data_IF_734766155285
#
_entry.id   IF_734766155285
#
_cell.length_a   1.000
_cell.length_b   1.000
_cell.length_c   1.000
_cell.angle_alpha   90.00
_cell.angle_beta   90.00
_cell.angle_gamma   90.00
#
_symmetry.space_group_name_H-M   'P 1'
#
loop_
_entity.id
_entity.type
_entity.pdbx_description
1 polymer ?
#
# COMPACT_ATOMS: atom_id res chain seq x y z
N UNK A 1 -11.07 -32.32 -2.47
CA UNK A 1 -10.45 -32.13 -4.05
C UNK A 1 -10.25 -33.35 -4.57
N UNK A 2 -9.54 -34.34 -3.67
CA UNK A 2 -9.11 -35.75 -4.50
C UNK A 2 -10.55 -36.54 -4.93
N UNK A 3 -11.34 -36.70 -4.31
CA UNK A 3 -12.92 -37.11 -4.28
C UNK A 3 -13.39 -36.41 -5.29
N UNK A 4 -13.20 -34.73 -5.69
CA UNK A 4 -13.89 -34.49 -7.03
C UNK A 4 -13.39 -34.38 -8.11
N UNK A 5 -11.56 -35.12 -8.55
CA UNK A 5 -11.58 -35.42 -9.44
C UNK A 5 -11.35 -37.09 -9.63
N UNK A 6 -11.47 -37.64 -8.75
CA UNK A 6 -11.39 -39.06 -9.25
C UNK A 6 -12.67 -39.70 -10.09
N UNK A 7 -13.66 -38.93 -10.30
CA UNK A 7 -15.09 -39.41 -10.86
C UNK A 7 -14.73 -39.22 -12.50
N UNK A 8 -13.31 -37.86 -12.61
CA UNK A 8 -13.08 -37.10 -14.00
C UNK A 8 -11.90 -38.26 -14.49
N UNK A 9 -11.63 -39.25 -13.40
CA UNK A 9 -9.73 -39.92 -14.20
C UNK A 9 -8.26 -38.63 -13.71
N UNK A 10 -8.76 -37.71 -13.21
CA UNK A 10 -8.08 -36.33 -13.37
C UNK A 10 -6.98 -36.54 -12.07
N UNK A 11 -6.95 -37.76 -11.19
CA UNK A 11 -6.33 -37.09 -9.86
C UNK A 11 -4.95 -36.92 -9.98
N UNK A 12 -3.89 -36.49 -11.20
CA UNK A 12 -2.63 -36.03 -11.55
C UNK A 12 -2.03 -35.50 -10.19
N UNK A 13 -0.76 -35.24 -10.19
CA UNK A 13 -0.42 -34.47 -8.63
C UNK A 13 -0.14 -32.91 -9.72
N UNK A 14 -0.36 -32.58 -10.86
CA UNK A 14 -0.23 -31.61 -11.76
C UNK A 14 -2.50 -30.79 -11.31
N UNK A 15 -2.90 -31.83 -11.89
CA UNK A 15 -4.36 -31.23 -11.62
C UNK A 15 -4.81 -31.20 -10.32
N UNK A 16 -4.71 -31.98 -9.25
CA UNK A 16 -4.59 -31.26 -8.00
C UNK A 16 -3.67 -30.32 -7.45
N UNK A 17 -2.77 -29.87 -8.04
CA UNK A 17 -2.32 -28.76 -7.64
C UNK A 17 -3.42 -27.61 -8.44
N UNK A 18 -3.91 -27.99 -9.48
CA UNK A 18 -4.48 -26.77 -10.50
C UNK A 18 -5.21 -26.16 -10.04
N UNK A 19 -6.47 -27.38 -9.12
CA UNK A 19 -7.42 -27.07 -8.89
C UNK A 19 -7.49 -26.79 -7.18
N UNK A 20 -6.16 -26.45 -6.43
CA UNK A 20 -6.28 -25.69 -5.19
C UNK A 20 -6.29 -24.07 -5.37
N UNK A 21 -7.18 -23.88 -4.57
CA UNK A 21 -7.56 -22.35 -4.50
C UNK A 21 -6.01 -21.78 -3.74
N UNK A 22 -6.06 -20.52 -4.43
CA UNK A 22 -5.02 -19.84 -3.66
C UNK A 22 -4.86 -19.65 -1.96
N UNK A 23 -6.60 -19.51 -1.72
CA UNK A 23 -6.71 -19.52 0.16
C UNK A 23 -6.11 -20.62 0.93
N UNK A 24 -6.02 -21.60 0.04
CA UNK A 24 -5.18 -22.97 0.92
C UNK A 24 -3.62 -22.18 1.11
N UNK A 25 -3.33 -21.89 -0.41
CA UNK A 25 -1.06 -21.08 -0.35
C UNK A 25 -1.00 -20.65 0.83
N UNK A 26 -2.24 -19.46 0.97
CA UNK A 26 -2.24 -18.50 1.75
C UNK A 26 -2.57 -19.18 2.99
N UNK A 27 -3.23 -20.14 3.40
CA UNK A 27 -3.93 -20.90 4.80
C UNK A 27 -2.41 -21.52 5.39
N UNK A 28 -1.81 -22.47 4.31
CA UNK A 28 -0.37 -22.75 4.91
C UNK A 28 0.50 -21.74 5.35
N UNK A 29 0.75 -20.77 5.11
CA UNK A 29 1.58 -19.93 5.66
C UNK A 29 1.23 -19.23 6.96
N UNK A 30 -0.19 -20.05 7.46
CA UNK A 30 -0.64 -19.48 9.08
C UNK A 30 0.31 -20.12 10.08
N UNK A 31 -0.26 -19.48 11.54
CA UNK A 31 0.56 -20.14 12.35
C UNK A 31 0.46 -21.74 12.93
N UNK A 32 -0.33 -22.25 12.48
CA UNK A 32 -0.61 -23.97 12.89
C UNK A 32 0.00 -24.48 12.25
N UNK A 33 0.43 -23.77 10.93
CA UNK A 33 1.20 -24.74 9.90
C UNK A 33 3.04 -24.65 9.88
N UNK A 34 3.23 -23.67 10.96
CA UNK A 34 4.40 -23.18 11.44
C UNK A 34 5.55 -24.70 11.50
N UNK A 35 5.38 -25.55 11.70
CA UNK A 35 6.27 -26.86 11.96
C UNK A 35 6.71 -27.15 10.53
N UNK A 36 5.15 -27.14 9.32
CA UNK A 36 5.39 -27.30 7.79
C UNK A 36 6.69 -26.43 7.23
N UNK A 37 6.44 -25.19 7.83
CA UNK A 37 7.38 -23.56 7.56
C UNK A 37 9.04 -24.17 7.51
N UNK A 38 8.91 -24.43 8.77
CA UNK A 38 10.21 -24.97 9.38
C UNK A 38 10.66 -26.16 8.90
N UNK A 39 10.31 -27.26 8.52
CA UNK A 39 10.40 -28.87 7.35
C UNK A 39 10.92 -28.50 6.34
N UNK A 40 9.98 -27.72 5.64
CA UNK A 40 9.88 -28.06 3.90
C UNK A 40 9.74 -26.52 3.63
N UNK A 41 8.41 -25.85 3.71
CA UNK A 41 7.59 -24.77 2.82
C UNK A 41 8.80 -23.31 2.21
N UNK A 42 9.79 -23.35 3.27
CA UNK A 42 10.67 -22.12 3.40
C UNK A 42 11.03 -22.41 1.72
N UNK A 43 11.53 -23.88 1.68
CA UNK A 43 12.40 -24.27 0.85
C UNK A 43 11.69 -24.15 -0.62
N UNK A 44 10.67 -23.30 -1.06
CA UNK A 44 9.59 -23.16 -2.49
C UNK A 44 9.94 -21.76 -1.83
N UNK A 45 10.80 -21.11 -1.49
CA UNK A 45 10.73 -19.73 -1.36
C UNK A 45 12.19 -19.40 -1.51
N UNK A 46 12.86 -19.80 -1.85
CA UNK A 46 14.29 -19.52 -1.59
C UNK A 46 15.29 -18.10 -1.48
N UNK A 47 14.30 -17.36 -2.11
CA UNK A 47 14.68 -15.79 -2.39
C UNK A 47 13.87 -14.78 -1.39
N UNK A 48 13.40 -15.33 -0.81
CA UNK A 48 12.42 -14.70 0.40
C UNK A 48 13.28 -14.35 1.41
N UNK A 49 12.59 -13.33 2.05
CA UNK A 49 13.99 -13.05 3.65
C UNK A 49 13.92 -13.93 4.73
N UNK A 50 13.06 -15.21 4.11
CA UNK A 50 13.23 -16.91 5.28
C UNK A 50 12.60 -16.87 6.23
N UNK A 51 11.70 -15.85 6.48
CA UNK A 51 10.49 -15.75 7.47
C UNK A 51 9.18 -16.42 7.33
N UNK A 52 8.89 -16.75 7.88
CA UNK A 52 7.23 -17.08 7.74
C UNK A 52 6.59 -16.00 7.68
N UNK A 53 6.22 -15.21 8.26
CA UNK A 53 5.15 -13.99 8.64
C UNK A 53 5.34 -12.91 7.64
N UNK A 54 6.55 -12.79 7.15
CA UNK A 54 6.48 -11.49 6.09
C UNK A 54 5.86 -12.32 4.76
N UNK A 55 6.69 -13.75 4.52
CA UNK A 55 5.98 -14.43 3.48
C UNK A 55 4.29 -14.20 3.58
N UNK A 56 3.73 -14.89 4.56
CA UNK A 56 2.50 -14.86 5.05
C UNK A 56 1.99 -13.62 4.52
N UNK A 57 2.32 -12.40 5.09
CA UNK A 57 1.57 -10.95 4.59
C UNK A 57 1.60 -10.40 3.24
N UNK A 58 2.91 -11.24 2.79
CA UNK A 58 2.69 -10.90 0.86
C UNK A 58 1.94 -11.47 0.20
N UNK A 59 1.81 -12.80 0.77
CA UNK A 59 0.68 -13.70 -0.06
C UNK A 59 -0.62 -13.53 0.31
N UNK A 60 -1.00 -12.91 1.61
CA UNK A 60 -2.22 -12.26 1.97
C UNK A 60 -2.50 -11.21 0.72
N UNK A 61 -1.76 -10.43 0.82
CA UNK A 61 -1.94 -9.19 0.29
C UNK A 61 -2.50 -8.99 -1.33
N UNK A 62 -1.53 -10.03 -2.01
CA UNK A 62 -1.99 -10.87 -2.93
C UNK A 62 -3.10 -11.48 -3.29
N UNK A 63 -3.65 -11.91 -2.46
CA UNK A 63 -4.79 -12.75 -2.31
C UNK A 63 -5.84 -11.78 -1.99
N UNK A 64 -6.00 -10.84 -0.96
CA UNK A 64 -6.90 -10.08 -0.97
C UNK A 64 -7.10 -9.22 -2.46
N UNK A 65 -5.70 -8.86 -3.08
CA UNK A 65 -6.17 -8.09 -4.31
C UNK A 65 -6.76 -9.02 -5.42
N UNK A 66 -6.38 -10.15 -5.73
CA UNK A 66 -6.93 -11.46 -6.46
C UNK A 66 -8.39 -11.50 -6.05
N UNK A 67 -8.81 -11.77 -4.64
CA UNK A 67 -9.87 -11.73 -4.49
C UNK A 67 -11.27 -10.80 -4.78
N UNK A 68 -10.68 -9.28 -4.61
CA UNK A 68 -11.48 -8.09 -5.08
C UNK A 68 -11.72 -8.34 -6.96
N UNK A 69 -10.58 -9.12 -7.28
CA UNK A 69 -10.95 -8.84 -8.76
C UNK A 69 -12.06 -9.50 -8.98
N UNK A 70 -11.96 -11.30 -8.47
CA UNK A 70 -12.88 -12.12 -8.83
C UNK A 70 -14.01 -12.36 -8.38
N UNK A 71 -14.55 -11.33 -7.51
CA UNK A 71 -15.56 -10.87 -7.42
C UNK A 71 -16.46 -9.90 -7.49
N UNK A 72 -15.42 -9.01 -8.94
CA UNK A 72 -16.10 -7.62 -9.57
C UNK A 72 -15.73 -6.31 -9.11
N UNK A 73 -15.73 -6.11 -7.74
CA UNK A 73 -15.00 -5.15 -7.11
C UNK A 73 -14.31 -3.84 -7.90
N UNK A 74 -14.63 -2.64 -7.57
CA UNK A 74 -13.95 -1.51 -8.04
C UNK A 74 -12.46 -1.90 -7.78
N UNK A 75 -12.05 -1.29 -9.20
CA UNK A 75 -10.64 -1.12 -8.74
C UNK A 75 -9.82 0.41 -9.25
N UNK A 76 -11.33 1.19 -8.86
CA UNK A 76 -10.75 2.81 -9.31
C UNK A 76 -10.08 3.86 -8.27
N UNK A 77 -10.43 3.15 -6.76
CA UNK A 77 -9.67 3.52 -5.94
C UNK A 77 -8.20 2.74 -5.47
N UNK A 78 -7.73 1.96 -6.63
CA UNK A 78 -6.81 0.89 -6.21
C UNK A 78 -5.83 1.54 -7.13
N UNK A 79 -4.21 1.31 -6.45
CA UNK A 79 -3.03 1.44 -7.52
C UNK A 79 -2.52 0.52 -8.14
N UNK A 80 -3.08 0.34 -9.29
CA UNK A 80 -3.06 -0.81 -10.04
C UNK A 80 -1.09 -1.30 -10.23
N UNK A 81 -0.39 -0.56 -10.34
CA UNK A 81 0.92 -0.09 -10.66
C UNK A 81 1.35 -0.79 -9.05
N UNK A 82 1.06 -0.50 -8.09
CA UNK A 82 1.40 -0.80 -6.90
C UNK A 82 1.14 -2.52 -6.57
N UNK A 83 -0.14 -2.55 -6.80
CA UNK A 83 -0.31 -4.09 -6.34
C UNK A 83 0.48 -4.96 -7.61
N UNK A 84 0.46 -4.75 -9.20
CA UNK A 84 1.30 -5.69 -9.52
C UNK A 84 2.76 -5.70 -9.18
N UNK A 85 3.09 -4.53 -8.14
CA UNK A 85 4.58 -4.69 -8.27
C UNK A 85 4.65 -5.50 -7.03
N UNK A 86 3.76 -5.89 -5.94
CA UNK A 86 3.98 -6.69 -5.12
C UNK A 86 3.58 -8.08 -5.46
N UNK A 87 2.56 -8.37 -6.73
CA UNK A 87 2.62 -9.90 -7.14
C UNK A 87 4.10 -10.52 -7.59
N UNK A 88 4.53 -9.60 -8.82
CA UNK A 88 6.35 -9.24 -9.11
C UNK A 88 7.24 -9.64 -7.93
N UNK A 89 6.76 -9.21 -6.95
CA UNK A 89 7.66 -9.28 -5.49
C UNK A 89 7.69 -10.54 -5.30
N UNK A 90 6.43 -11.22 -4.99
CA UNK A 90 5.87 -12.48 -4.36
C UNK A 90 6.71 -13.72 -5.29
N UNK A 91 6.45 -13.19 -6.95
CA UNK A 91 6.97 -14.18 -7.72
C UNK A 91 8.27 -14.16 -7.62
N UNK A 92 8.98 -13.48 -6.98
CA UNK A 92 10.58 -13.33 -7.20
C UNK A 92 11.32 -14.23 -5.95
N UNK A 93 10.83 -13.98 -4.60
CA UNK A 93 10.71 -14.94 -3.59
C UNK A 93 10.80 -16.73 -4.00
N UNK A 94 10.17 -17.08 -5.05
CA UNK A 94 9.95 -17.94 -6.02
C UNK A 94 11.52 -18.69 -7.05
N UNK A 95 11.34 -17.60 -7.68
CA UNK A 95 12.31 -17.88 -8.66
C UNK A 95 12.36 -15.90 -9.83
N UNK A 96 13.67 -15.58 -9.86
CA UNK A 96 13.96 -14.17 -10.31
C UNK A 96 13.92 -14.30 -11.56
N UNK A 97 13.62 -15.09 -12.48
CA UNK A 97 13.30 -15.50 -13.83
C UNK A 97 12.01 -15.30 -14.27
N UNK A 98 10.94 -16.29 -13.52
CA UNK A 98 9.86 -16.34 -13.33
C UNK A 98 9.02 -14.76 -13.45
N UNK A 99 9.79 -13.91 -12.50
CA UNK A 99 9.07 -12.90 -12.03
C UNK A 99 9.13 -11.92 -12.91
N UNK A 100 10.43 -11.87 -13.91
CA UNK A 100 11.12 -11.27 -14.66
C UNK A 100 9.72 -11.71 -16.31
N UNK A 101 9.48 -12.63 -16.34
CA UNK A 101 8.93 -13.32 -17.65
C UNK A 101 7.56 -13.02 -17.19
N UNK A 102 7.02 -13.34 -15.94
CA UNK A 102 5.73 -12.51 -15.97
C UNK A 102 5.24 -11.29 -15.76
N UNK A 103 6.24 -10.15 -15.65
CA UNK A 103 6.70 -8.74 -15.69
C UNK A 103 6.49 -8.59 -17.43
N UNK A 104 7.27 -9.21 -18.79
CA UNK A 104 7.24 -9.55 -19.77
C UNK A 104 6.30 -9.60 -20.35
N UNK A 105 5.28 -10.58 -20.07
CA UNK A 105 4.10 -11.23 -20.83
C UNK A 105 2.69 -10.22 -20.33
N UNK A 106 2.75 -9.20 -18.73
CA UNK A 106 2.22 -8.72 -18.43
C UNK A 106 1.43 -7.59 -19.57
N UNK A 107 0.37 -7.41 -19.95
CA UNK A 107 -0.06 -6.01 -20.53
C UNK A 107 -0.56 -5.22 -19.71
N UNK A 108 -0.57 -5.46 -18.15
CA UNK A 108 -1.62 -4.65 -17.23
C UNK A 108 -1.21 -3.12 -16.98
N UNK A 109 0.24 -3.15 -17.01
CA UNK A 109 0.79 -1.66 -17.44
C UNK A 109 0.50 -0.97 -18.44
N UNK A 110 0.54 -1.30 -19.52
CA UNK A 110 0.17 -0.76 -20.84
C UNK A 110 -1.43 -0.74 -21.23
N UNK A 111 -2.28 -1.56 -20.71
CA UNK A 111 -3.40 -0.90 -20.35
C UNK A 111 -3.75 -0.16 -19.44
N UNK A 112 -3.23 0.05 -17.79
CA UNK A 112 -3.17 0.90 -17.74
C UNK A 112 -2.92 2.40 -17.78
N UNK A 113 -1.51 2.46 -18.96
CA UNK A 113 -1.78 3.38 -19.13
C UNK A 113 -2.56 4.10 -19.80
N UNK A 114 -3.94 3.41 -20.74
CA UNK A 114 -4.58 4.19 -21.77
C UNK A 114 -5.42 4.34 -20.46
N UNK A 115 -5.83 4.33 -19.16
CA UNK A 115 -6.58 4.48 -18.59
C UNK A 115 -6.54 6.50 -18.44
N UNK A 116 -7.69 7.20 -18.94
CA UNK A 116 -8.09 8.29 -18.93
C UNK A 116 -7.39 8.91 -18.00
N UNK A 117 -6.94 10.22 -18.22
CA UNK A 117 -6.12 11.10 -17.11
C UNK A 117 -7.61 11.23 -16.56
N UNK A 118 -7.14 11.12 -15.06
CA UNK A 118 -8.11 11.71 -14.00
C UNK A 118 -7.76 13.25 -13.49
N UNK A 119 -8.81 13.54 -13.48
CA UNK A 119 -8.32 15.52 -13.08
C UNK A 119 -7.98 15.26 -11.24
N UNK A 120 -8.65 14.54 -10.79
CA UNK A 120 -8.14 14.00 -9.60
C UNK A 120 -6.72 13.74 -9.34
N UNK A 121 -5.58 14.25 -8.99
CA UNK A 121 -4.16 14.07 -9.22
C UNK A 121 -3.99 13.95 -7.22
N UNK A 122 -4.74 14.72 -6.41
CA UNK A 122 -4.31 14.66 -4.94
C UNK A 122 -5.35 14.04 -4.38
N UNK A 123 -4.70 13.47 -3.23
CA UNK A 123 -5.45 12.51 -2.49
C UNK A 123 -5.55 13.60 -1.09
N UNK A 124 -7.06 13.92 -0.28
CA UNK A 124 -7.26 15.04 1.25
C UNK A 124 -7.17 13.53 1.92
N UNK A 125 -6.43 13.61 2.75
CA UNK A 125 -6.64 12.40 4.16
C UNK A 125 -7.04 12.90 5.32
N UNK A 126 -7.44 12.12 6.13
CA UNK A 126 -7.72 12.61 7.43
C UNK A 126 -6.49 12.59 8.31
N UNK A 127 -6.11 14.17 9.26
CA UNK A 127 -4.57 13.74 9.40
C UNK A 127 -4.20 14.28 11.10
N UNK A 128 -5.88 14.06 12.05
CA UNK A 128 -5.77 14.28 12.83
C UNK A 128 -4.26 13.94 14.12
N UNK A 129 -3.56 13.06 14.11
CA UNK A 129 -1.97 12.43 13.89
C UNK A 129 -1.05 12.80 13.09
N UNK A 130 -1.93 12.68 11.90
CA UNK A 130 -0.71 12.79 10.79
C UNK A 130 -0.26 13.94 10.62
N UNK A 131 -0.80 15.34 10.75
CA UNK A 131 -0.15 16.57 10.29
C UNK A 131 1.16 16.67 11.03
N UNK A 132 0.99 16.64 12.13
CA UNK A 132 2.42 17.24 13.15
C UNK A 132 3.30 16.05 12.71
N UNK A 133 3.14 14.79 12.27
CA UNK A 133 4.30 13.82 11.32
C UNK A 133 4.85 14.47 9.99
N UNK A 134 3.78 15.03 9.59
CA UNK A 134 4.33 15.72 8.35
C UNK A 134 5.10 17.02 8.33
N UNK A 135 4.28 17.87 9.68
CA UNK A 135 5.42 18.97 9.74
C UNK A 135 6.79 18.56 10.03
N UNK A 136 7.19 17.48 10.87
CA UNK A 136 8.45 17.20 11.61
C UNK A 136 9.12 16.62 10.17
N UNK A 137 8.55 15.60 9.66
CA UNK A 137 9.30 14.26 9.04
C UNK A 137 9.11 14.30 7.73
N UNK A 138 8.02 15.07 7.26
CA UNK A 138 7.79 15.23 5.48
C UNK A 138 6.93 13.72 5.01
N UNK A 139 6.30 13.11 6.25
CA UNK A 139 5.57 11.69 5.80
C UNK A 139 4.21 12.23 6.15
N UNK A 140 3.68 10.87 5.66
CA UNK A 140 2.39 10.27 6.11
C UNK A 140 1.86 8.67 6.27
N UNK A 141 1.26 8.26 7.33
CA UNK A 141 1.66 6.91 7.91
C UNK A 141 -0.02 6.55 8.00
N UNK A 142 -0.41 5.31 7.95
CA UNK A 142 -1.73 5.01 7.93
C UNK A 142 -1.49 3.47 8.05
N UNK A 143 -2.65 3.05 8.42
CA UNK A 143 -2.91 0.95 8.35
C UNK A 143 -2.56 0.88 7.32
N UNK A 144 -1.56 -0.60 7.32
CA UNK A 144 -0.67 -1.65 6.00
C UNK A 144 -2.23 -1.57 5.33
N UNK A 145 -1.92 -1.84 4.18
CA UNK A 145 -2.92 -2.30 2.77
C UNK A 145 -3.63 -1.60 3.10
N UNK A 146 -3.98 -0.34 3.34
CA UNK A 146 -5.11 0.84 2.14
C UNK A 146 -4.77 1.34 1.01
N UNK A 147 -5.76 0.90 0.78
CA UNK A 147 -5.53 1.80 -1.08
C UNK A 147 -5.65 3.04 -1.21
N UNK A 148 -4.58 3.18 -2.13
CA UNK A 148 -4.37 4.53 -2.41
C UNK A 148 -5.02 4.48 -4.09
N UNK A 149 -5.55 5.39 -4.95
CA UNK A 149 -5.22 5.56 -6.44
C UNK A 149 -4.03 6.11 -6.64
N UNK A 150 -3.26 5.88 -7.37
CA UNK A 150 -1.94 6.32 -8.12
C UNK A 150 -2.18 8.18 -8.06
N UNK A 151 -1.81 8.89 -6.71
CA UNK A 151 -1.71 10.58 -7.13
C UNK A 151 -0.37 10.90 -6.59
N UNK A 152 -0.36 12.09 -7.31
CA UNK A 152 0.85 12.43 -7.07
C UNK A 152 1.16 13.55 -6.38
N UNK A 153 0.08 13.55 -5.29
CA UNK A 153 0.11 14.33 -3.89
C UNK A 153 -0.89 14.20 -2.90
N UNK A 154 -0.58 14.69 -1.77
CA UNK A 154 -1.48 14.08 -0.28
C UNK A 154 -2.08 15.88 -0.08
N UNK A 155 -2.98 16.01 0.43
CA UNK A 155 -3.58 17.20 1.61
C UNK A 155 -4.21 16.31 2.55
N UNK A 156 -3.72 17.23 3.63
CA UNK A 156 -4.29 17.22 5.05
C UNK A 156 -5.13 17.81 5.16
N UNK A 157 -6.43 17.04 5.85
CA UNK A 157 -7.20 17.56 6.85
C UNK A 157 -7.40 17.28 8.21
N UNK A 158 -7.19 18.52 9.03
CA UNK A 158 -7.09 17.90 10.45
C UNK A 158 -7.59 19.56 11.05
N UNK A 159 -8.21 19.78 11.94
CA UNK A 159 -8.64 20.62 12.60
C UNK A 159 -9.64 22.03 11.74
N UNK A 160 -10.40 20.84 11.60
CA UNK A 160 -11.67 21.21 10.24
C UNK A 160 -11.38 22.04 9.41
N UNK A 161 -10.21 22.08 8.05
CA UNK A 161 -9.73 22.45 7.37
C UNK A 161 -8.84 21.67 6.87
N UNK A 162 -8.76 22.03 5.44
CA UNK A 162 -7.97 21.84 4.50
C UNK A 162 -6.58 22.61 4.55
N UNK A 163 -5.28 22.02 5.28
CA UNK A 163 -4.11 22.58 5.28
C UNK A 163 -3.80 23.11 4.16
N UNK A 164 -2.78 24.66 3.96
CA UNK A 164 -1.90 24.74 3.08
C UNK A 164 -0.97 24.30 2.04
N UNK A 165 -0.51 22.85 2.84
CA UNK A 165 0.28 21.76 2.01
C UNK A 165 0.39 21.03 1.51
N UNK A 166 0.17 20.99 0.17
CA UNK A 166 -0.11 19.99 -0.81
C UNK A 166 1.25 19.20 -1.24
N UNK A 167 1.73 18.41 -0.37
CA UNK A 167 3.08 17.84 -1.21
C UNK A 167 2.69 16.88 -1.60
N UNK A 168 4.19 16.43 -2.97
CA UNK A 168 3.96 15.15 -3.91
C UNK A 168 4.69 14.10 -2.96
N UNK A 169 4.50 12.90 -3.38
CA UNK A 169 4.73 11.69 -3.16
C UNK A 169 6.28 11.36 -3.75
N UNK A 170 7.26 11.04 -3.37
CA UNK A 170 8.20 11.03 -3.13
C UNK A 170 8.48 9.30 -3.32
N UNK A 171 7.53 8.91 -2.59
CA UNK A 171 7.97 7.21 -2.30
C UNK A 171 7.13 6.50 -1.30
N UNK A 172 6.37 5.25 -1.90
CA UNK A 172 5.35 4.62 -1.08
C UNK A 172 5.96 3.32 -0.55
N UNK A 173 5.75 2.77 0.86
CA UNK A 173 6.25 1.77 1.25
C UNK A 173 4.88 0.94 2.29
N UNK A 174 4.18 0.60 2.03
CA UNK A 174 3.70 -0.65 2.70
C UNK A 174 4.18 -1.84 3.02
N UNK A 175 3.09 -1.60 4.52
CA UNK A 175 3.56 -3.28 5.42
C UNK A 175 5.12 -2.99 6.39
N UNK A 176 5.07 -1.94 6.47
CA UNK A 176 6.98 -1.77 7.39
C UNK A 176 6.35 -1.84 9.03
N UNK A 177 6.83 -2.77 9.56
CA UNK A 177 7.12 -3.11 10.72
C UNK A 177 7.82 -2.28 11.78
N UNK A 178 7.01 -1.07 12.01
CA UNK A 178 6.73 0.02 13.60
C UNK A 178 8.07 -1.02 14.46
N UNK A 179 8.77 -1.08 14.61
CA UNK A 179 9.84 -1.53 15.54
C UNK A 179 10.99 -0.93 15.83
N UNK A 180 12.15 -1.03 16.60
CA UNK A 180 13.18 -0.56 16.66
C UNK A 180 14.29 -1.18 16.21
N UNK A 181 13.72 -2.79 15.77
CA UNK A 181 14.43 -3.51 15.41
C UNK A 181 14.04 -3.57 13.78
N UNK A 182 13.30 -2.79 13.28
CA UNK A 182 13.53 -3.02 11.89
C UNK A 182 13.84 -1.22 11.54
N UNK A 183 13.64 -0.24 12.50
CA UNK A 183 14.62 1.23 12.01
C UNK A 183 15.87 1.25 12.20
N UNK A 184 16.36 -0.19 12.87
CA UNK A 184 17.76 0.23 12.47
C UNK A 184 18.28 -0.80 11.59
N UNK A 185 17.30 -1.94 10.76
CA UNK A 185 17.81 -2.53 9.58
C UNK A 185 17.22 -1.36 8.51
N UNK A 186 16.70 -0.85 8.22
CA UNK A 186 16.40 0.46 7.59
C UNK A 186 17.16 1.31 8.20
N UNK A 187 17.86 1.80 8.64
CA UNK A 187 18.81 2.82 9.23
C UNK A 187 20.40 2.30 8.43
N UNK A 188 20.92 1.12 8.63
CA UNK A 188 22.27 0.19 7.89
C UNK A 188 21.42 0.10 6.68
N UNK A 189 20.71 0.35 5.62
CA UNK A 189 20.31 0.06 4.04
C UNK A 189 20.73 0.93 3.74
N UNK A 190 21.59 0.30 2.42
CA UNK A 190 21.72 1.65 1.06
C UNK A 190 21.09 2.15 0.49
N UNK A 191 20.09 1.75 0.70
CA UNK A 191 18.47 2.51 -0.28
C UNK A 191 18.83 3.90 0.51
N UNK A 192 18.06 5.26 -0.18
CA UNK A 192 18.05 6.45 0.50
C UNK A 192 16.60 6.59 1.06
N UNK A 193 15.36 5.98 0.70
CA UNK A 193 14.13 5.72 0.86
C UNK A 193 14.54 5.10 2.51
N UNK A 194 15.38 3.94 2.29
CA UNK A 194 15.38 2.96 3.97
C UNK A 194 15.41 4.39 4.92
N UNK A 195 16.60 4.41 4.76
CA UNK A 195 17.03 5.28 5.91
C UNK A 195 16.27 6.42 6.30
N UNK A 196 15.63 7.01 5.44
CA UNK A 196 14.15 7.94 5.19
C UNK A 196 13.01 7.52 6.54
N UNK A 197 12.79 6.32 6.07
CA UNK A 197 11.87 5.18 6.77
C UNK A 197 11.81 5.31 8.18
N UNK A 198 13.73 4.86 8.65
CA UNK A 198 13.88 4.55 9.51
C UNK A 198 13.73 5.85 10.38
N UNK A 199 14.29 7.38 10.21
CA UNK A 199 13.90 8.16 10.58
C UNK A 199 12.39 8.71 11.16
N UNK A 200 11.53 8.55 9.90
CA UNK A 200 10.40 8.47 10.56
C UNK A 200 9.99 7.27 11.70
N UNK A 201 10.15 6.41 12.26
CA UNK A 201 9.76 5.18 13.07
C UNK A 201 10.45 6.07 14.36
N UNK A 202 11.86 6.50 14.04
CA UNK A 202 12.30 6.96 15.45
C UNK A 202 12.07 8.30 15.99
N UNK A 203 11.45 9.28 15.01
CA UNK A 203 10.40 10.30 15.23
C UNK A 203 9.03 10.16 15.97
N UNK A 204 8.67 9.10 15.26
CA UNK A 204 7.58 8.89 15.50
C UNK A 204 6.54 7.45 16.71
N UNK A 205 8.04 6.91 17.48
CA UNK A 205 8.10 6.23 18.25
C UNK A 205 6.42 5.58 19.52
N UNK A 206 6.50 7.21 20.26
CA UNK A 206 5.60 7.89 21.22
C UNK A 206 4.26 7.87 20.22
N UNK A 207 3.79 8.24 19.16
CA UNK A 207 2.69 8.41 18.64
C UNK A 207 2.16 6.90 18.04
N UNK A 208 2.53 6.18 17.70
CA UNK A 208 2.66 5.23 17.24
C UNK A 208 2.97 3.76 17.52
N UNK A 209 2.23 2.99 17.81
CA UNK A 209 2.33 1.37 19.10
C UNK A 209 2.78 0.53 17.64
N UNK A 210 3.46 -0.71 18.57
CA UNK A 210 4.14 -1.53 17.70
C UNK A 210 3.18 -2.31 17.00
N UNK A 211 3.37 -2.41 15.34
CA UNK A 211 2.37 -2.70 14.51
C UNK A 211 3.08 -2.40 13.17
N UNK A 212 2.08 -2.44 12.12
CA UNK A 212 2.72 -2.67 10.52
C UNK A 212 1.73 -1.90 9.89
N UNK A 213 2.53 -0.73 9.12
CA UNK A 213 1.86 0.44 8.62
C UNK A 213 2.24 0.74 7.18
N UNK A 214 1.60 1.62 6.49
CA UNK A 214 1.86 2.04 5.44
C UNK A 214 2.57 3.58 5.48
N UNK A 215 3.72 3.67 4.46
CA UNK A 215 4.76 5.25 5.07
C UNK A 215 4.55 5.61 3.58
N UNK A 216 4.27 6.92 3.53
CA UNK A 216 4.50 7.71 1.91
C UNK A 216 5.45 8.86 2.73
N UNK A 217 6.42 9.15 2.02
CA UNK A 217 7.57 9.97 1.66
C UNK A 217 7.33 10.95 1.08
N UNK A 218 7.04 12.37 1.69
CA UNK A 218 6.70 13.45 1.16
C UNK A 218 7.40 14.45 1.08
N UNK A 219 7.48 15.60 -0.57
CA UNK A 219 7.89 16.44 -0.26
C UNK A 219 7.71 18.03 0.55
N UNK A 220 8.68 18.74 0.93
CA UNK A 220 8.23 19.82 1.58
C UNK A 220 8.42 21.03 1.26
N UNK A 221 8.36 22.14 1.66
CA UNK A 221 8.69 23.51 1.33
C UNK A 221 10.28 23.76 0.50
N UNK A 222 10.13 24.42 -0.56
CA UNK A 222 10.72 24.44 -1.34
C UNK A 222 11.56 23.41 -2.64
N UNK A 223 11.03 22.51 -2.30
CA UNK A 223 10.77 21.55 -3.36
C UNK A 223 9.93 21.82 -4.77
N UNK A 224 10.19 21.29 -6.06
CA UNK A 224 9.90 21.84 -7.00
C UNK A 224 8.02 21.74 -7.52
N UNK A 225 8.59 20.16 -6.77
CA UNK A 225 6.76 19.43 -6.86
C UNK A 225 6.34 19.80 -5.40
N UNK A 226 6.70 20.44 -4.64
CA UNK A 226 5.75 20.74 -3.55
C UNK A 226 4.81 21.70 -4.24
N UNK A 227 3.59 21.89 -3.99
CA UNK A 227 2.51 23.28 -3.31
C UNK A 227 2.05 23.48 -2.09
N UNK A 228 1.92 24.72 -1.95
CA UNK A 228 1.63 25.51 -1.04
C UNK A 228 0.45 26.32 -1.64
N UNK A 229 -1.38 25.94 -0.94
CA UNK A 229 -2.14 26.88 -0.99
C UNK A 229 -1.87 28.36 -0.77
N UNK A 230 -2.83 29.46 -1.05
CA UNK A 230 -2.40 30.63 -0.62
C UNK A 230 -3.37 30.92 0.79
N UNK A 231 -4.10 29.82 1.28
CA UNK A 231 -4.59 30.07 2.71
C UNK A 231 -5.24 28.41 2.50
N UNK A 232 -5.49 28.04 4.15
CA UNK A 232 -6.03 26.53 4.53
C UNK A 232 -7.90 26.62 4.15
N UNK A 233 -8.16 25.84 3.91
CA UNK A 233 -9.76 25.76 3.10
C UNK A 233 -10.56 25.01 4.24
N UNK A 234 -11.29 26.04 5.02
CA UNK A 234 -12.44 25.93 6.48
C UNK A 234 -13.61 24.57 5.85
N UNK A 235 -13.89 23.87 6.72
CA UNK A 235 -14.90 23.24 6.58
C UNK A 235 -15.99 23.88 7.76
N UNK A 236 -16.74 24.54 6.83
CA UNK A 236 -18.21 25.20 7.85
C UNK A 236 -19.28 23.97 8.33
N UNK A 237 -19.25 22.75 7.35
CA UNK A 237 -20.64 21.73 7.88
C UNK A 237 -20.51 21.40 9.33
N UNK A 238 -21.27 21.75 10.43
CA UNK A 238 -21.35 21.19 11.56
C UNK A 238 -22.37 19.79 11.62
N UNK A 239 -22.26 19.18 12.69
CA UNK A 239 -22.62 17.71 13.20
C UNK A 239 -21.35 16.62 13.02
N UNK A 240 -22.38 15.43 13.43
CA UNK A 240 -21.98 13.57 13.51
C UNK A 240 -21.94 13.66 11.98
N UNK A 241 -20.59 13.03 11.39
CA UNK A 241 -20.41 12.80 10.65
C UNK A 241 -19.98 13.29 9.35
N UNK A 242 -20.31 14.85 9.34
CA UNK A 242 -19.97 15.83 8.33
C UNK A 242 -18.58 16.06 8.05
N UNK A 243 -17.72 15.46 8.82
CA UNK A 243 -16.41 15.89 8.11
C UNK A 243 -15.83 15.45 6.69
N UNK A 244 -15.57 16.76 6.06
CA UNK A 244 -14.98 16.58 4.83
C UNK A 244 -14.58 15.57 4.23
N UNK A 245 -13.62 14.71 5.03
CA UNK A 245 -13.10 13.70 4.77
C UNK A 245 -13.07 12.44 6.07
N UNK A 246 -13.53 11.35 6.18
CA UNK A 246 -13.60 10.45 7.04
C UNK A 246 -12.65 9.61 6.54
N UNK A 247 -12.56 8.67 5.42
CA UNK A 247 -11.39 8.07 5.05
C UNK A 247 -10.48 8.46 3.81
N UNK A 248 -10.74 9.08 2.89
CA UNK A 248 -9.81 9.55 2.07
C UNK A 248 -11.09 10.33 0.98
N UNK A 249 -10.25 11.45 0.53
CA UNK A 249 -11.35 12.01 -0.66
C UNK A 249 -10.44 12.63 -2.02
N UNK A 250 -10.94 12.40 -3.20
CA UNK A 250 -9.62 12.69 -4.29
C UNK A 250 -10.34 13.85 -4.95
N UNK A 251 -9.54 14.92 -4.96
CA UNK A 251 -9.65 16.30 -5.81
C UNK A 251 -8.47 16.59 -6.89
N UNK A 252 -9.05 17.40 -7.85
CA UNK A 252 -7.99 18.24 -8.32
C UNK A 252 -6.53 19.15 -7.32
N UNK A 253 -5.69 19.24 -7.87
CA UNK A 253 -4.73 20.32 -6.90
C UNK A 253 -5.38 21.74 -7.33
N UNK A 254 -6.01 21.72 -8.84
CA UNK A 254 -6.58 23.45 -9.07
C UNK A 254 -7.58 23.91 -8.21
N UNK A 255 -8.68 22.73 -7.90
CA UNK A 255 -9.45 22.65 -7.52
C UNK A 255 -9.71 23.32 -6.14
N UNK A 256 -8.25 22.87 -5.63
CA UNK A 256 -7.65 23.17 -4.49
C UNK A 256 -7.45 24.40 -4.02
N UNK A 257 -6.36 24.62 -5.59
CA UNK A 257 -6.07 26.29 -5.19
C UNK A 257 -6.92 27.48 -5.68
N UNK A 258 -7.93 27.21 -5.92
CA UNK A 258 -8.85 27.80 -6.23
C UNK A 258 -10.07 28.35 -4.98
N UNK A 259 -9.99 27.07 -4.86
CA UNK A 259 -11.15 26.95 -3.73
C UNK A 259 -11.45 27.73 -2.22
N UNK A 260 -12.30 28.04 -1.54
CA UNK A 260 -11.98 29.52 -0.82
C UNK A 260 -12.64 28.23 0.62
N UNK A 261 -13.09 27.38 0.59
CA UNK A 261 -14.14 26.23 1.73
C UNK A 261 -13.69 24.91 0.89
N UNK A 262 -14.38 23.73 1.63
CA UNK A 262 -14.35 22.98 1.74
C UNK A 262 -15.75 22.27 0.75
N UNK A 263 -16.64 23.57 0.98
CA UNK A 263 -17.76 22.94 0.06
C UNK A 263 -17.81 23.81 -1.81
N UNK A 264 -16.49 24.16 -1.84
CA UNK A 264 -15.79 24.22 -3.31
C UNK A 264 -15.37 23.18 -3.58
N UNK A 265 -15.05 22.13 -2.88
CA UNK A 265 -14.90 20.80 -3.33
C UNK A 265 -15.63 19.25 -3.44
#
# INVERSE_FOLDING_TARGET
MRQRLRPQRQETRHQIIAGLSFGLWSGLLGVKDEDLWRDCLHRALPLSNGKRKQVAVAVERVRRFRNRLSHHDSAINVDIPFEVRHVLELASYIDDAAAQWLKRCSRVLAVYAERPVTADDTVVVPAKNAWSLYESCRAYVCQAGRGFRPGQRLAFYADREVKREVPAVLHRRDNVEWTDVSASKLRSSTDRFDRKIAAVIDASSAVWADGRYQVFLLTGPGHPDHRQLSRSLPHEGSGRGTAFVQQQRYVSLHSLETATSTADL
#
